data_IF_550898462456
#
_entry.id   IF_550898462456
#
_cell.length_a   1.000
_cell.length_b   1.000
_cell.length_c   1.000
_cell.angle_alpha   90.00
_cell.angle_beta   90.00
_cell.angle_gamma   90.00
#
_symmetry.space_group_name_H-M   'P 1'
#
loop_
_entity.id
_entity.type
_entity.pdbx_description
1 polymer ?
#
# COMPACT_ATOMS: atom_id res chain seq x y z
N UNK A 1 -32.83 -22.00 11.39
CA UNK A 1 -32.85 -20.16 11.75
C UNK A 1 -31.09 -20.14 11.08
N UNK A 2 -31.29 -19.44 9.59
CA UNK A 2 -29.65 -19.04 9.11
C UNK A 2 -29.64 -17.67 9.68
N UNK A 3 -27.90 -17.52 9.60
CA UNK A 3 -27.33 -16.63 9.93
C UNK A 3 -27.79 -15.47 9.08
N UNK A 4 -28.34 -14.07 9.93
CA UNK A 4 -28.60 -12.79 8.84
C UNK A 4 -26.97 -12.21 8.64
N UNK A 5 -26.91 -12.22 7.28
CA UNK A 5 -26.10 -11.75 6.33
C UNK A 5 -25.69 -10.58 6.73
N UNK A 6 -24.53 -10.23 7.10
CA UNK A 6 -24.62 -8.73 7.54
C UNK A 6 -24.05 -7.86 6.53
N UNK A 7 -24.77 -6.98 6.06
CA UNK A 7 -24.92 -6.45 4.57
C UNK A 7 -24.11 -4.86 4.77
N UNK A 8 -23.68 -5.03 6.17
CA UNK A 8 -23.01 -3.47 6.29
C UNK A 8 -21.44 -4.10 6.54
N UNK A 9 -20.98 -3.40 5.90
CA UNK A 9 -19.39 -3.42 5.45
C UNK A 9 -19.32 -2.24 6.06
N UNK A 10 -18.82 -2.16 7.53
CA UNK A 10 -18.04 -0.97 8.24
C UNK A 10 -16.66 -0.91 7.64
N UNK A 11 -16.12 0.81 7.42
CA UNK A 11 -15.10 0.61 7.11
C UNK A 11 -14.24 0.76 8.58
N UNK A 12 -13.01 -0.46 8.89
CA UNK A 12 -12.20 -0.05 10.10
C UNK A 12 -11.96 1.14 10.57
N UNK A 13 -11.28 1.58 11.75
CA UNK A 13 -11.16 2.99 12.58
C UNK A 13 -9.59 3.09 11.76
N UNK A 14 -10.04 4.27 11.13
CA UNK A 14 -9.16 5.72 10.41
C UNK A 14 -7.45 5.09 10.87
N UNK A 15 -6.48 5.24 10.49
CA UNK A 15 -5.44 5.59 10.61
C UNK A 15 -5.18 6.46 11.07
N UNK A 16 -4.20 6.69 11.94
CA UNK A 16 -3.78 8.05 11.42
C UNK A 16 -3.19 8.65 10.82
N UNK A 17 -3.50 9.83 10.10
CA UNK A 17 -3.34 10.19 8.76
C UNK A 17 -1.89 10.53 8.77
N UNK A 18 -1.31 11.21 9.79
CA UNK A 18 0.33 11.88 9.97
C UNK A 18 1.40 10.18 9.41
N UNK A 19 0.79 9.41 11.36
CA UNK A 19 1.55 7.92 10.93
C UNK A 19 1.73 7.37 9.73
N UNK A 20 0.58 7.45 8.76
CA UNK A 20 0.17 6.82 7.35
C UNK A 20 1.14 7.29 6.56
N UNK A 21 1.23 8.91 6.91
CA UNK A 21 2.10 9.27 5.33
C UNK A 21 3.69 9.19 6.05
N UNK A 22 4.03 9.52 7.68
CA UNK A 22 5.54 8.96 7.71
C UNK A 22 5.62 7.63 7.12
N UNK A 23 5.17 6.43 7.49
CA UNK A 23 5.38 5.19 7.31
C UNK A 23 5.19 5.11 5.43
N UNK A 24 4.76 6.01 4.74
CA UNK A 24 5.01 5.97 3.02
C UNK A 24 6.26 6.64 3.13
N UNK A 25 6.43 7.65 3.85
CA UNK A 25 7.44 8.54 3.37
C UNK A 25 9.07 7.18 4.04
N UNK A 26 8.66 7.16 4.93
CA UNK A 26 10.18 6.71 5.45
C UNK A 26 9.98 5.14 4.41
N UNK A 27 9.19 4.48 4.02
CA UNK A 27 9.65 3.58 3.11
C UNK A 27 9.86 3.77 1.63
N UNK A 28 9.68 5.30 1.35
CA UNK A 28 10.37 5.68 -0.38
C UNK A 28 11.33 5.81 0.15
N UNK A 29 11.92 6.16 1.26
CA UNK A 29 13.44 6.82 1.19
C UNK A 29 14.41 5.32 1.21
N UNK A 30 13.80 4.38 2.20
CA UNK A 30 14.47 3.17 2.01
C UNK A 30 15.27 2.66 0.74
N UNK A 31 13.98 2.95 -0.11
CA UNK A 31 14.15 2.79 -1.66
C UNK A 31 15.27 3.60 -2.48
N UNK A 32 14.70 5.00 -2.72
CA UNK A 32 15.58 6.27 -3.09
C UNK A 32 17.31 6.16 -2.28
N UNK A 33 17.30 6.03 -0.90
CA UNK A 33 18.39 5.93 -0.33
C UNK A 33 19.03 4.83 0.63
N UNK A 34 18.68 4.21 0.24
CA UNK A 34 18.87 2.49 0.96
C UNK A 34 20.62 2.78 1.60
N UNK A 35 21.47 3.09 1.22
CA UNK A 35 22.71 3.25 1.84
C UNK A 35 22.69 4.78 2.93
N UNK A 36 21.45 5.05 3.17
CA UNK A 36 20.90 6.28 4.81
C UNK A 36 20.70 5.25 5.40
N UNK A 37 20.61 3.73 5.39
CA UNK A 37 19.66 3.22 6.40
C UNK A 37 20.06 1.64 6.80
N UNK A 38 20.28 1.39 8.24
CA UNK A 38 20.75 0.13 8.18
C UNK A 38 19.80 -1.42 8.15
N UNK A 39 20.65 -1.33 7.01
CA UNK A 39 20.07 -3.32 6.43
C UNK A 39 20.16 -4.11 7.44
N UNK A 40 21.63 -4.26 7.64
CA UNK A 40 22.27 -5.40 8.84
C UNK A 40 22.60 -4.96 9.75
N UNK A 41 23.24 -5.91 11.41
CA UNK A 41 23.10 -5.41 12.25
C UNK A 41 24.36 -4.29 12.39
N UNK A 42 24.00 -3.46 12.95
CA UNK A 42 25.27 -2.56 13.67
C UNK A 42 24.87 -2.93 15.23
N UNK A 43 26.34 -2.74 15.94
CA UNK A 43 26.30 -2.99 17.45
C UNK A 43 25.81 -1.91 18.01
N UNK A 44 25.59 -0.40 17.22
CA UNK A 44 24.39 0.75 17.84
C UNK A 44 23.21 0.28 17.88
N UNK A 45 22.17 0.76 18.73
CA UNK A 45 20.88 0.91 19.30
C UNK A 45 20.33 0.74 18.19
N UNK A 46 20.19 1.30 16.87
CA UNK A 46 19.38 1.74 15.82
C UNK A 46 18.89 0.15 14.84
N UNK A 47 17.86 0.53 15.15
CA UNK A 47 16.59 -0.42 14.72
C UNK A 47 16.97 -0.82 12.92
N UNK A 48 17.00 -1.97 12.59
CA UNK A 48 17.40 -2.34 11.52
C UNK A 48 15.87 -2.11 10.62
N UNK A 49 16.14 -1.88 9.16
CA UNK A 49 14.78 -1.71 8.01
C UNK A 49 14.10 -3.28 8.27
N UNK A 50 14.44 -3.87 8.26
CA UNK A 50 13.43 -5.19 8.21
C UNK A 50 12.59 -5.65 10.14
N UNK A 51 13.00 -4.52 10.87
CA UNK A 51 12.77 -4.56 12.24
C UNK A 51 11.85 -3.37 12.25
N UNK A 52 12.43 -2.25 11.65
CA UNK A 52 11.35 -1.14 11.24
C UNK A 52 10.34 -1.54 10.70
N UNK A 53 10.37 -2.11 9.68
CA UNK A 53 9.38 -2.83 8.87
C UNK A 53 8.01 -3.47 9.82
N UNK A 54 8.70 -4.14 10.20
CA UNK A 54 7.46 -5.06 10.94
C UNK A 54 7.13 -4.29 12.00
N UNK A 55 7.45 -3.36 13.13
CA UNK A 55 7.16 -2.21 13.75
C UNK A 55 5.97 -0.85 13.03
N UNK A 56 6.23 -1.14 11.74
CA UNK A 56 5.38 -0.30 11.10
C UNK A 56 4.26 -1.46 10.14
N UNK A 57 4.21 -2.36 10.06
CA UNK A 57 3.32 -3.43 9.59
C UNK A 57 1.55 -3.36 10.18
N UNK A 58 1.66 -2.41 11.31
CA UNK A 58 0.17 -2.03 12.38
C UNK A 58 -0.13 -0.64 11.67
N UNK A 59 0.42 0.01 10.76
CA UNK A 59 0.27 1.52 10.19
C UNK A 59 -0.87 1.09 9.15
N UNK A 60 -0.89 -0.55 8.55
CA UNK A 60 -1.48 -0.84 7.54
C UNK A 60 -0.93 -0.73 6.02
N UNK A 61 0.17 -0.02 6.11
CA UNK A 61 0.99 -0.05 4.83
C UNK A 61 1.82 -0.95 5.26
N UNK A 62 2.15 -1.90 4.32
CA UNK A 62 3.01 -3.09 4.12
C UNK A 62 3.52 -3.14 2.54
N UNK A 63 4.59 -4.07 2.24
CA UNK A 63 5.49 -4.21 0.54
C UNK A 63 4.34 -4.38 0.06
N UNK A 64 2.93 -5.83 0.30
CA UNK A 64 2.20 -5.79 -0.34
C UNK A 64 1.32 -4.59 -0.70
N UNK A 65 1.09 -3.63 -0.06
CA UNK A 65 0.11 -2.64 -0.78
C UNK A 65 0.74 -1.83 -1.55
N UNK A 66 2.43 -1.32 -1.19
CA UNK A 66 3.20 -0.72 -2.12
C UNK A 66 3.30 -1.35 -3.51
N UNK A 67 2.97 -2.79 -3.77
CA UNK A 67 2.97 -3.25 -5.01
C UNK A 67 1.28 -3.22 -5.47
N UNK A 68 0.94 -3.09 -4.65
CA UNK A 68 -0.59 -3.59 -4.92
C UNK A 68 -0.90 -2.14 -5.88
N UNK A 69 -0.43 -1.19 -5.34
CA UNK A 69 -0.27 0.34 -6.06
C UNK A 69 0.11 0.57 -6.79
N UNK A 70 0.98 -0.03 -7.42
CA UNK A 70 1.81 -0.03 -8.60
C UNK A 70 2.91 0.80 -8.35
N UNK A 71 3.43 1.08 -6.81
CA UNK A 71 4.87 1.92 -6.66
C UNK A 71 6.08 0.64 -6.92
N UNK A 72 6.16 -0.28 -6.49
CA UNK A 72 6.96 -1.36 -6.73
C UNK A 72 7.39 -2.39 -7.63
N UNK A 73 8.16 -3.06 -7.99
CA UNK A 73 8.57 -3.60 -8.85
C UNK A 73 9.21 -4.74 -8.01
N UNK A 74 8.84 -6.22 -8.22
CA UNK A 74 9.68 -7.09 -7.71
C UNK A 74 10.98 -7.51 -8.38
N UNK A 75 12.37 -7.23 -8.08
CA UNK A 75 13.83 -7.52 -8.88
C UNK A 75 13.88 -9.00 -9.68
N UNK A 76 12.80 -10.25 -8.96
CA UNK A 76 12.66 -11.14 -9.23
C UNK A 76 11.58 -11.66 -9.31
N UNK A 77 11.15 -12.91 -9.75
CA UNK A 77 9.96 -13.74 -9.46
C UNK A 77 9.78 -14.03 -8.42
N UNK A 78 8.66 -13.70 -7.53
CA UNK A 78 8.59 -14.11 -6.19
C UNK A 78 6.97 -15.25 -6.15
N UNK A 79 7.23 -16.34 -5.53
CA UNK A 79 6.51 -17.55 -5.49
C UNK A 79 4.88 -16.95 -4.12
N UNK A 80 5.69 -16.38 -3.25
CA UNK A 80 5.27 -16.45 -2.01
C UNK A 80 4.47 -15.07 -1.92
N UNK A 81 3.55 -14.78 -1.63
CA UNK A 81 2.35 -13.47 -0.96
C UNK A 81 3.17 -11.92 -0.53
N UNK A 82 4.02 -12.16 0.04
CA UNK A 82 4.97 -10.38 0.60
C UNK A 82 5.66 -10.53 0.34
N UNK A 83 6.70 -9.94 -0.87
CA UNK A 83 7.54 -9.96 -0.90
C UNK A 83 8.42 -9.15 0.15
N UNK A 84 10.02 -9.08 0.20
CA UNK A 84 10.76 -8.94 1.36
C UNK A 84 11.21 -7.22 1.03
N UNK A 85 11.45 -6.73 1.54
CA UNK A 85 12.10 -5.56 1.12
C UNK A 85 13.72 -5.30 0.37
N UNK A 86 14.11 -6.07 0.16
CA UNK A 86 15.42 -6.15 -0.56
C UNK A 86 15.30 -7.08 -1.88
N UNK A 87 14.10 -7.22 -1.97
CA UNK A 87 13.44 -7.87 -3.64
C UNK A 87 12.43 -6.96 -3.93
N UNK A 88 12.17 -5.78 -3.58
CA UNK A 88 11.90 -4.82 -4.07
C UNK A 88 12.20 -3.83 -5.37
N UNK A 89 12.27 -2.54 -5.85
CA UNK A 89 12.73 -1.31 -6.29
C UNK A 89 11.56 -0.72 -6.32
N UNK A 90 11.65 0.44 -6.31
CA UNK A 90 10.72 1.76 -6.95
C UNK A 90 10.81 1.76 -8.09
N UNK A 91 9.54 1.85 -8.82
CA UNK A 91 9.55 1.93 -10.33
C UNK A 91 10.13 3.23 -10.61
N UNK A 92 10.36 3.12 -12.29
CA UNK A 92 11.06 4.78 -12.40
C UNK A 92 10.19 5.74 -12.39
N UNK A 93 10.58 7.11 -12.03
CA UNK A 93 9.88 8.16 -11.45
C UNK A 93 9.27 8.66 -12.57
N UNK A 94 9.24 8.21 -14.22
CA UNK A 94 8.59 8.66 -15.23
C UNK A 94 6.90 7.59 -14.97
N UNK A 95 7.36 6.53 -14.93
CA UNK A 95 6.05 5.34 -14.66
C UNK A 95 5.11 5.51 -13.27
N UNK A 96 5.74 6.02 -12.58
CA UNK A 96 5.06 6.43 -11.04
C UNK A 96 4.29 8.06 -11.35
N UNK A 97 4.92 9.01 -12.33
CA UNK A 97 4.47 9.91 -12.95
C UNK A 97 2.96 9.77 -13.48
N UNK A 98 3.61 8.24 -14.52
CA UNK A 98 2.07 8.19 -15.42
C UNK A 98 1.18 8.11 -14.62
N UNK A 99 1.43 6.71 -13.90
CA UNK A 99 0.52 6.22 -12.49
C UNK A 99 -0.11 7.57 -11.77
N UNK A 100 0.42 8.28 -11.15
CA UNK A 100 -0.15 9.20 -10.53
C UNK A 100 -1.11 10.03 -11.09
N UNK A 101 -1.28 10.45 -13.03
CA UNK A 101 -1.88 10.77 -13.59
C UNK A 101 -3.18 10.12 -14.24
N UNK A 102 -2.83 8.81 -14.28
CA UNK A 102 -4.04 7.78 -14.82
C UNK A 102 -4.93 7.70 -13.31
N UNK A 103 -4.36 7.65 -11.72
CA UNK A 103 -5.42 7.03 -11.13
C UNK A 103 -5.86 8.77 -10.91
N UNK A 104 -5.22 10.38 -11.10
CA UNK A 104 -6.10 11.33 -10.70
C UNK A 104 -7.57 11.41 -11.84
N UNK A 105 -6.94 11.05 -13.04
CA UNK A 105 -8.24 10.68 -14.12
C UNK A 105 -9.53 9.75 -14.10
N UNK A 106 -8.86 9.11 -12.99
CA UNK A 106 -9.88 7.82 -12.57
C UNK A 106 -10.72 8.51 -11.33
N UNK A 107 -10.25 9.43 -10.48
CA UNK A 107 -10.97 9.98 -9.01
C UNK A 107 -12.56 9.88 -9.45
N UNK A 108 -13.10 10.52 -10.70
CA UNK A 108 -14.46 10.97 -11.15
C UNK A 108 -15.29 8.94 -10.89
N UNK A 109 -14.26 8.35 -11.03
CA UNK A 109 -14.76 6.66 -11.89
C UNK A 109 -14.04 5.96 -10.99
N UNK A 110 -15.06 5.52 -9.69
CA UNK A 110 -14.64 4.82 -8.69
C UNK A 110 -14.36 3.28 -9.25
N UNK A 111 -15.22 3.24 -9.99
CA UNK A 111 -15.48 1.25 -10.39
C UNK A 111 -14.23 1.01 -11.40
N UNK A 112 -13.51 2.05 -11.70
CA UNK A 112 -12.66 1.53 -13.07
C UNK A 112 -11.50 2.07 -11.87
N UNK A 113 -11.12 3.14 -10.80
CA UNK A 113 -10.14 3.33 -10.16
C UNK A 113 -9.88 1.82 -9.06
N UNK A 114 -10.97 1.56 -8.61
CA UNK A 114 -10.79 0.44 -8.05
C UNK A 114 -10.03 -0.71 -8.74
N UNK A 115 -10.59 -1.29 -10.20
CA UNK A 115 -10.29 -1.90 -10.65
C UNK A 115 -8.87 -1.94 -11.15
N UNK A 116 -8.74 -0.63 -11.09
CA UNK A 116 -7.12 -0.23 -11.80
C UNK A 116 -6.56 -0.36 -10.71
N UNK A 117 -6.63 -0.32 -9.26
CA UNK A 117 -5.73 -0.16 -7.79
C UNK A 117 -5.15 -1.94 -7.41
N UNK A 118 -6.56 -2.53 -7.28
CA UNK A 118 -7.09 -3.88 -6.46
C UNK A 118 -7.19 -4.91 -7.67
N UNK A 119 -6.91 -4.79 -9.24
CA UNK A 119 -6.82 -5.71 -10.24
C UNK A 119 -8.24 -6.05 -10.03
N UNK A 120 -9.14 -5.99 -10.00
CA UNK A 120 -10.48 -6.80 -9.24
C UNK A 120 -11.94 -5.73 -9.85
N UNK A 121 -11.74 -6.49 -11.04
CA UNK A 121 -13.67 -6.07 -11.47
C UNK A 121 -14.71 -6.32 -10.49
N UNK A 122 -14.82 -7.10 -9.53
CA UNK A 122 -16.19 -7.17 -8.79
C UNK A 122 -17.08 -6.05 -8.22
N UNK A 123 -17.60 -5.68 -9.15
CA UNK A 123 -18.91 -4.85 -8.87
C UNK A 123 -19.46 -4.36 -7.43
N UNK A 124 -19.76 -5.46 -6.69
CA UNK A 124 -20.01 -5.56 -5.75
C UNK A 124 -18.70 -4.87 -4.65
N UNK A 125 -17.54 -5.03 -4.64
CA UNK A 125 -16.27 -4.42 -4.61
C UNK A 125 -16.22 -2.95 -4.78
N UNK A 126 -16.41 -2.66 -5.83
CA UNK A 126 -16.59 -0.92 -6.51
C UNK A 126 -17.23 -0.42 -5.56
N UNK A 127 -18.91 -1.22 -5.51
CA UNK A 127 -19.83 -0.40 -4.86
C UNK A 127 -19.84 0.05 -3.15
N UNK A 128 -18.99 -1.21 -2.26
CA UNK A 128 -18.24 -0.61 -1.31
C UNK A 128 -17.32 0.32 -1.26
N UNK A 129 -16.29 0.33 -1.56
CA UNK A 129 -15.67 1.39 -1.40
C UNK A 129 -16.22 2.61 -2.42
N UNK A 130 -16.87 2.88 -3.31
CA UNK A 130 -18.20 4.00 -3.59
C UNK A 130 -18.32 4.65 -2.11
N UNK A 131 -19.29 3.86 -1.66
CA UNK A 131 -19.91 4.23 0.05
C UNK A 131 -19.14 4.51 0.69
N UNK A 132 -18.06 3.84 1.38
CA UNK A 132 -16.71 3.96 1.95
C UNK A 132 -15.98 5.73 1.51
N UNK A 133 -15.82 6.39 0.10
CA UNK A 133 -15.68 7.06 0.19
C UNK A 133 -16.40 8.35 0.33
N UNK A 134 -18.10 8.42 -0.22
CA UNK A 134 -18.85 9.18 -0.06
C UNK A 134 -19.42 9.42 1.72
N UNK A 135 -19.64 8.61 2.11
CA UNK A 135 -19.36 8.47 3.72
C UNK A 135 -18.26 9.52 4.23
N UNK A 136 -17.09 9.64 3.89
CA UNK A 136 -15.65 10.17 4.00
C UNK A 136 -15.83 11.53 3.36
N UNK A 137 -16.30 12.38 2.96
CA UNK A 137 -16.41 13.34 2.24
C UNK A 137 -17.59 13.97 2.81
#
# INVERSE_FOLDING_TARGET
MAPLHGNEFCAGPKKEPKLLAAALTTRMLWLLHPEWFPWEKNYDEILRVSEMTKKMEHTGVNNRVLRMLGWLETTRLIWRGTPHTSELRLRLHLELLKLRTELLSLLDRPEEFIGRIFHSQDKAWAHRCSQIIAARM
#
